data_IF_018036656066
#
_entry.id   IF_018036656066
#
_cell.length_a   1.000
_cell.length_b   1.000
_cell.length_c   1.000
_cell.angle_alpha   90.00
_cell.angle_beta   90.00
_cell.angle_gamma   90.00
#
_symmetry.space_group_name_H-M   'P 1'
#
loop_
_entity.id
_entity.type
_entity.pdbx_description
1 polymer ?
#
# COMPACT_ATOMS: atom_id res chain seq x y z
N UNK A 1 4.88 -13.70 -2.50
CA UNK A 1 3.61 -14.49 -3.67
C UNK A 1 2.35 -13.82 -3.39
N UNK A 2 1.94 -14.24 -3.54
CA UNK A 2 0.26 -13.90 -3.86
C UNK A 2 -0.40 -15.13 -3.05
N UNK A 3 0.14 -16.18 -3.05
CA UNK A 3 -0.15 -17.63 -2.40
C UNK A 3 -0.02 -17.39 -0.77
N UNK A 4 1.21 -16.39 0.06
CA UNK A 4 1.42 -16.54 1.01
C UNK A 4 0.94 -14.93 1.87
N UNK A 5 0.11 -14.21 0.60
CA UNK A 5 -0.44 -12.70 1.10
C UNK A 5 -2.00 -12.76 0.46
N UNK A 6 -2.75 -13.07 0.51
CA UNK A 6 -4.11 -13.26 -0.36
C UNK A 6 -4.89 -12.20 -0.48
N UNK A 7 -4.39 -10.92 0.30
CA UNK A 7 -5.34 -10.02 0.61
C UNK A 7 -4.49 -9.11 0.69
N UNK A 8 -5.24 -7.76 0.05
CA UNK A 8 -4.65 -6.59 -0.06
C UNK A 8 -3.88 -6.36 1.15
N UNK A 9 -2.86 -5.71 1.38
CA UNK A 9 -2.00 -5.74 2.54
C UNK A 9 -2.60 -4.28 3.06
N UNK A 10 -2.59 -3.14 2.50
CA UNK A 10 -3.08 -1.87 2.51
C UNK A 10 -4.61 -1.87 3.09
N UNK A 11 -5.38 -2.66 2.36
CA UNK A 11 -6.71 -2.63 2.59
C UNK A 11 -6.99 -3.36 4.14
N UNK A 12 -6.40 -4.42 3.90
CA UNK A 12 -6.15 -4.99 5.57
C UNK A 12 -5.94 -4.00 6.97
N UNK A 13 -4.88 -3.18 6.52
CA UNK A 13 -4.72 -2.12 7.78
C UNK A 13 -5.65 -1.74 7.73
N UNK A 14 -6.71 -1.07 6.60
CA UNK A 14 -7.98 -0.28 7.06
C UNK A 14 -9.48 -0.84 7.35
N UNK A 15 -9.41 -2.64 7.40
CA UNK A 15 -10.31 -2.86 7.89
C UNK A 15 -10.69 -3.47 7.20
N UNK A 16 -10.58 -3.35 5.46
CA UNK A 16 -10.89 -3.77 4.45
C UNK A 16 -10.78 -5.37 3.84
N UNK A 17 -11.51 -5.84 3.43
CA UNK A 17 -10.99 -7.31 2.94
C UNK A 17 -11.17 -6.49 1.07
N UNK A 18 -9.90 -7.04 0.90
CA UNK A 18 -9.96 -6.70 -0.95
C UNK A 18 -8.77 -7.70 -1.13
N UNK A 19 -8.88 -8.59 -2.39
CA UNK A 19 -7.93 -9.64 -2.48
C UNK A 19 -6.84 -8.72 -3.45
N UNK A 20 -5.41 -9.40 -2.75
CA UNK A 20 -3.98 -9.10 -3.68
C UNK A 20 -4.67 -9.29 -5.12
N UNK A 21 -4.22 -8.84 -6.28
CA UNK A 21 -3.71 -8.70 -7.25
C UNK A 21 -2.49 -8.32 -7.84
N UNK A 22 -1.64 -8.02 -7.20
CA UNK A 22 -0.40 -7.34 -7.98
C UNK A 22 0.64 -7.67 -6.39
N UNK A 23 1.42 -7.84 -6.86
CA UNK A 23 2.86 -7.95 -6.13
C UNK A 23 3.61 -7.06 -6.15
N UNK A 24 3.69 -5.84 -5.31
CA UNK A 24 4.91 -4.76 -4.99
C UNK A 24 5.75 -5.09 -3.95
N UNK A 25 6.98 -4.18 -4.38
CA UNK A 25 8.19 -3.93 -3.94
C UNK A 25 7.97 -2.54 -2.54
N UNK A 26 8.07 -3.34 -1.28
CA UNK A 26 7.25 -2.15 0.20
C UNK A 26 8.43 -1.06 -0.23
N UNK A 27 9.68 -1.36 -0.47
CA UNK A 27 10.72 -0.34 -0.13
C UNK A 27 10.70 0.53 -1.43
N UNK A 28 9.95 0.06 -2.95
CA UNK A 28 10.34 0.93 -3.84
C UNK A 28 11.44 0.34 -4.82
N UNK A 29 12.35 -0.62 -3.88
CA UNK A 29 13.56 -0.87 -5.32
C UNK A 29 13.49 -2.11 -5.34
N UNK A 30 13.28 -2.29 -6.93
CA UNK A 30 12.91 -3.18 -7.64
C UNK A 30 14.02 -4.07 -7.94
N UNK A 31 15.06 -4.15 -7.28
CA UNK A 31 16.28 -5.16 -6.91
C UNK A 31 16.00 -6.19 -5.54
N UNK A 32 15.81 -5.70 -4.55
CA UNK A 32 15.30 -5.87 -3.71
C UNK A 32 14.12 -6.83 -3.71
N UNK A 33 14.28 -8.63 -4.13
CA UNK A 33 13.34 -9.32 -4.26
C UNK A 33 13.05 -10.12 -2.85
N UNK A 34 13.96 -9.49 -1.73
CA UNK A 34 13.63 -10.37 -0.55
C UNK A 34 12.18 -10.86 0.02
N UNK A 35 11.65 -11.76 0.30
CA UNK A 35 10.25 -12.18 0.57
C UNK A 35 9.56 -11.24 1.56
N UNK A 36 10.09 -10.37 2.56
CA UNK A 36 10.03 -9.65 3.14
C UNK A 36 9.71 -8.51 2.89
N UNK A 37 9.93 -7.80 1.74
CA UNK A 37 10.30 -7.07 0.92
C UNK A 37 8.54 -6.98 0.08
N UNK A 38 8.67 -8.10 -0.27
CA UNK A 38 7.78 -8.09 -1.13
C UNK A 38 5.96 -8.35 -0.70
N UNK A 39 5.26 -7.26 -1.04
CA UNK A 39 3.86 -7.51 -0.28
C UNK A 39 2.58 -7.83 -1.50
N UNK A 40 1.40 -8.01 -0.68
CA UNK A 40 0.67 -8.46 -1.79
C UNK A 40 -0.22 -7.09 -1.58
N UNK A 41 -1.39 -6.61 -2.76
CA UNK A 41 -1.87 -4.89 -3.32
C UNK A 41 -2.84 -5.63 -3.76
N UNK A 42 -4.42 -4.69 -3.98
CA UNK A 42 -5.14 -4.46 -4.87
C UNK A 42 -4.74 -3.64 -5.64
N UNK A 43 -4.95 -4.14 -6.96
CA UNK A 43 -4.60 -3.10 -8.33
C UNK A 43 -4.71 -1.48 -8.33
N UNK A 44 -5.81 -1.12 -7.57
CA UNK A 44 -6.06 0.22 -7.15
C UNK A 44 -5.25 0.84 -5.72
N UNK A 45 -4.77 0.05 -5.04
CA UNK A 45 -3.49 0.82 -4.37
C UNK A 45 -2.03 0.39 -4.88
N UNK A 46 -2.17 -1.10 -5.46
CA UNK A 46 -0.54 -0.97 -6.55
C UNK A 46 -0.39 0.25 -7.19
N UNK A 47 -1.68 0.53 -8.29
CA UNK A 47 -1.31 1.99 -9.23
C UNK A 47 -1.21 3.02 -8.21
N UNK A 48 -1.70 3.62 -7.36
CA UNK A 48 -1.72 4.73 -6.68
C UNK A 48 -0.09 4.54 -5.80
N UNK A 49 0.19 3.74 -5.46
CA UNK A 49 1.46 3.47 -4.90
C UNK A 49 2.66 3.96 -5.45
N UNK A 50 2.16 3.28 -7.23
CA UNK A 50 3.41 3.58 -8.03
C UNK A 50 3.33 5.03 -8.79
N UNK A 51 2.13 5.21 -8.67
CA UNK A 51 1.94 6.70 -8.88
C UNK A 51 2.65 7.91 -7.93
N UNK A 52 2.64 7.70 -6.81
CA UNK A 52 3.53 8.35 -5.76
C UNK A 52 4.75 8.35 -5.81
N UNK A 53 5.64 7.26 -6.22
CA UNK A 53 6.76 6.70 -5.86
C UNK A 53 7.46 7.64 -7.18
N UNK A 54 6.66 7.73 -8.63
CA UNK A 54 6.99 8.57 -9.38
C UNK A 54 6.52 9.60 -9.92
N UNK A 55 6.62 10.45 -8.21
CA UNK A 55 6.62 11.72 -8.02
C UNK A 55 5.00 12.14 -7.77
N UNK A 56 3.98 11.85 -8.56
CA UNK A 56 2.62 12.30 -8.28
C UNK A 56 1.85 12.52 -7.08
N UNK A 57 1.02 14.10 -6.87
CA UNK A 57 0.71 13.66 -5.28
C UNK A 57 -0.88 12.98 -5.82
N UNK A 58 -0.82 11.86 -5.10
CA UNK A 58 -1.79 11.09 -4.94
C UNK A 58 -2.61 11.24 -3.60
N UNK A 59 -3.54 11.28 -3.80
CA UNK A 59 -5.02 11.41 -2.62
C UNK A 59 -4.88 10.10 -1.75
N UNK A 60 -5.10 10.06 -0.21
CA UNK A 60 -5.25 8.84 0.29
C UNK A 60 -6.73 9.19 0.81
N UNK A 61 -7.41 10.18 1.13
CA UNK A 61 -8.42 10.91 2.05
C UNK A 61 -8.10 10.29 3.38
N UNK A 62 -9.37 10.12 4.34
CA UNK A 62 -9.57 9.92 5.39
C UNK A 62 -10.17 8.80 6.14
N UNK A 63 -10.00 8.05 6.85
CA UNK A 63 -10.61 7.09 7.84
C UNK A 63 -12.21 7.41 8.55
N UNK A 64 -12.61 6.13 8.74
CA UNK A 64 -13.53 6.54 9.72
C UNK A 64 -13.82 7.44 10.74
N UNK A 65 -12.53 7.85 11.00
CA UNK A 65 -12.66 8.91 12.58
C UNK A 65 -11.91 10.22 11.89
N UNK A 66 -11.71 10.09 10.61
CA UNK A 66 -11.26 11.77 10.13
C UNK A 66 -9.18 11.72 10.39
N UNK A 67 -9.00 10.60 10.57
CA UNK A 67 -7.39 10.82 10.39
C UNK A 67 -7.00 10.45 9.15
N UNK A 68 -5.99 11.04 8.55
CA UNK A 68 -5.35 11.13 7.46
C UNK A 68 -4.83 9.88 7.25
N UNK A 69 -5.34 8.95 5.63
CA UNK A 69 -4.71 7.69 5.59
C UNK A 69 -3.33 7.82 4.92
N UNK A 70 -2.97 9.07 4.70
CA UNK A 70 -1.75 9.44 3.74
C UNK A 70 -0.56 8.68 4.61
N UNK A 71 0.45 7.90 4.54
CA UNK A 71 1.14 7.08 5.33
C UNK A 71 2.43 8.10 5.85
N UNK A 72 2.88 9.48 5.09
CA UNK A 72 3.31 10.19 5.04
C UNK A 72 2.87 11.87 5.97
N UNK A 73 1.78 11.62 5.89
CA UNK A 73 0.88 12.43 6.77
C UNK A 73 1.03 13.37 7.90
N UNK A 74 1.60 14.53 8.43
CA UNK A 74 2.51 14.92 9.77
C UNK A 74 1.40 14.15 10.99
N UNK A 75 -0.04 14.32 10.58
CA UNK A 75 -0.36 13.35 12.01
C UNK A 75 0.10 12.30 12.40
N UNK A 76 0.49 10.83 11.22
CA UNK A 76 0.78 10.06 11.40
C UNK A 76 2.09 9.68 11.80
N UNK A 77 3.19 10.72 11.84
CA UNK A 77 4.26 10.61 12.85
C UNK A 77 3.98 11.06 14.22
N UNK A 78 4.35 10.30 15.01
CA UNK A 78 4.15 10.06 16.24
C UNK A 78 5.83 10.52 16.77
#
# INVERSE_FOLDING_TARGET
MLAGEPLCRDCSKRGSVEPATDVDHHDGDPSNNDMDNLVGLCHSCHSRKTARDHGARVGYGCDAHGMPMDPAHPWNRR
#
